data_IF_470478741601
#
_entry.id   IF_470478741601
#
_cell.length_a   1.000
_cell.length_b   1.000
_cell.length_c   1.000
_cell.angle_alpha   90.00
_cell.angle_beta   90.00
_cell.angle_gamma   90.00
#
_symmetry.space_group_name_H-M   'P 1'
#
loop_
_entity.id
_entity.type
_entity.pdbx_description
1 polymer ?
#
# COMPACT_ATOMS: atom_id res chain seq x y z
N UNK A 1 -12.71 -7.98 -13.94
CA UNK A 1 -11.27 -7.26 -14.70
C UNK A 1 -10.73 -8.41 -14.55
N UNK A 2 -10.34 -9.40 -13.49
CA UNK A 2 -9.32 -10.72 -13.55
C UNK A 2 -9.74 -11.86 -14.26
N UNK A 3 -10.74 -11.88 -14.67
CA UNK A 3 -11.40 -13.24 -15.99
C UNK A 3 -11.17 -12.42 -17.45
N UNK A 4 -10.95 -11.07 -17.79
CA UNK A 4 -11.10 -10.13 -19.45
C UNK A 4 -9.75 -10.02 -19.39
N UNK A 5 -8.50 -9.78 -18.42
CA UNK A 5 -7.24 -8.85 -18.59
C UNK A 5 -6.58 -9.58 -17.85
N UNK A 6 -5.34 -9.91 -18.42
CA UNK A 6 -4.03 -10.48 -17.89
C UNK A 6 -3.23 -9.63 -17.26
N UNK A 7 -3.71 -9.23 -15.56
CA UNK A 7 -3.03 -8.59 -14.95
C UNK A 7 -1.31 -9.15 -14.76
N UNK A 8 -0.41 -8.25 -14.59
CA UNK A 8 0.96 -8.03 -13.95
C UNK A 8 1.05 -8.76 -12.70
N UNK A 9 0.41 -7.99 -12.08
CA UNK A 9 0.11 -8.17 -10.25
C UNK A 9 -0.72 -7.34 -9.82
N UNK A 10 -0.81 -7.27 -8.44
CA UNK A 10 -2.19 -6.87 -7.48
C UNK A 10 -1.15 -6.06 -6.24
N UNK A 11 -1.28 -4.84 -5.93
CA UNK A 11 -1.13 -4.42 -4.18
C UNK A 11 -2.21 -4.24 -3.28
N UNK A 12 -2.45 -4.83 -2.67
CA UNK A 12 -3.75 -4.64 -1.75
C UNK A 12 -3.67 -3.12 -1.26
N UNK A 13 -4.35 -1.93 -0.57
CA UNK A 13 -4.45 -0.91 0.28
C UNK A 13 -5.69 -1.18 1.05
N UNK A 14 -4.91 -0.67 2.05
CA UNK A 14 -6.08 -0.97 3.42
C UNK A 14 -5.92 -0.04 4.32
N UNK A 15 -6.77 0.61 5.14
CA UNK A 15 -6.82 1.15 6.49
C UNK A 15 -6.69 0.41 8.34
N UNK A 16 -6.17 1.07 8.85
CA UNK A 16 -6.00 -0.03 9.88
C UNK A 16 -6.73 0.01 10.87
N UNK A 17 -8.56 0.21 10.15
CA UNK A 17 -10.03 0.12 10.78
C UNK A 17 -10.24 -1.23 10.51
N UNK A 18 -10.63 -2.27 11.70
CA UNK A 18 -10.85 -3.70 11.64
C UNK A 18 -12.26 -3.65 10.17
N UNK A 19 -13.13 -3.03 9.96
CA UNK A 19 -13.62 -3.53 9.10
C UNK A 19 -13.10 -3.38 7.31
N UNK A 20 -11.90 -2.76 7.29
CA UNK A 20 -11.07 -2.51 6.18
C UNK A 20 -10.24 -3.93 6.10
N UNK A 21 -9.85 -4.42 7.05
CA UNK A 21 -9.36 -5.39 6.73
C UNK A 21 -9.89 -6.70 6.55
N UNK A 22 -11.25 -6.78 6.80
CA UNK A 22 -11.99 -8.04 6.36
C UNK A 22 -11.72 -8.31 4.72
N UNK A 23 -12.06 -7.06 4.11
CA UNK A 23 -11.99 -6.52 2.80
C UNK A 23 -10.42 -7.09 1.69
N UNK A 24 -9.07 -6.66 2.71
CA UNK A 24 -7.98 -6.76 2.59
C UNK A 24 -8.18 -8.63 2.22
N UNK A 25 -8.86 -9.60 3.41
CA UNK A 25 -8.15 -10.52 3.32
C UNK A 25 -9.05 -11.60 2.54
N UNK A 26 -10.56 -10.50 1.68
CA UNK A 26 -11.16 -11.27 0.75
C UNK A 26 -10.32 -10.96 -0.46
N UNK A 27 -9.97 -9.67 -0.38
CA UNK A 27 -8.83 -9.44 -2.10
C UNK A 27 -7.50 -10.69 -2.16
N UNK A 28 -7.08 -10.76 -0.80
CA UNK A 28 -5.98 -11.61 -1.56
C UNK A 28 -6.55 -13.18 -1.41
N UNK A 29 -7.42 -13.61 -0.83
CA UNK A 29 -8.25 -14.80 -1.70
C UNK A 29 -8.50 -14.78 -2.70
N UNK A 30 -9.28 -13.85 -3.25
CA UNK A 30 -9.64 -13.91 -4.48
C UNK A 30 -8.42 -13.84 -5.82
N UNK A 31 -7.63 -13.05 -5.69
CA UNK A 31 -6.09 -12.68 -6.58
C UNK A 31 -5.54 -14.52 -5.85
N UNK A 32 -5.61 -14.80 -4.90
CA UNK A 32 -5.01 -16.54 -5.38
C UNK A 32 -5.57 -17.37 -5.43
N UNK A 33 -7.31 -17.17 -5.67
CA UNK A 33 -7.98 -18.03 -6.48
C UNK A 33 -7.58 -17.91 -8.20
N UNK A 34 -7.87 -16.43 -8.14
CA UNK A 34 -7.62 -16.21 -9.86
C UNK A 34 -6.22 -16.31 -10.62
N UNK A 35 -5.35 -16.47 -9.31
CA UNK A 35 -3.48 -17.01 -10.30
C UNK A 35 -3.53 -15.08 -10.45
N UNK A 36 -3.35 -13.95 -9.75
CA UNK A 36 -3.19 -12.97 -9.73
C UNK A 36 -1.98 -12.64 -8.91
N UNK A 37 -0.34 -12.46 -9.17
CA UNK A 37 0.39 -12.04 -8.32
C UNK A 37 0.13 -11.29 -7.21
N UNK A 38 0.44 -11.54 -5.86
CA UNK A 38 0.20 -10.14 -4.71
C UNK A 38 1.67 -9.60 -4.75
N UNK A 39 1.93 -8.42 -4.46
CA UNK A 39 3.30 -7.88 -4.20
C UNK A 39 3.15 -7.66 -3.04
N UNK A 40 2.38 -7.14 -2.31
CA UNK A 40 2.04 -6.79 -0.97
C UNK A 40 1.41 -5.96 -0.59
N UNK A 41 1.10 -5.29 0.52
CA UNK A 41 0.00 -4.77 1.15
C UNK A 41 0.44 -3.13 1.34
N UNK A 42 -0.45 -2.43 1.50
CA UNK A 42 -0.34 -0.93 1.63
C UNK A 42 -1.48 -0.57 2.64
N UNK A 43 -0.65 -0.08 4.16
CA UNK A 43 -1.54 0.51 4.96
C UNK A 43 -1.65 1.79 4.75
N UNK A 44 -2.93 2.42 4.16
CA UNK A 44 -3.26 3.96 4.73
C UNK A 44 -3.58 4.17 5.64
N UNK A 45 -3.37 5.64 5.66
CA UNK A 45 -3.50 6.66 7.20
C UNK A 45 -3.09 5.62 8.24
N UNK A 46 -1.97 5.38 8.21
CA UNK A 46 -1.34 4.37 9.43
C UNK A 46 -1.29 5.05 10.68
N UNK A 47 -0.43 6.58 10.86
CA UNK A 47 -0.49 7.39 11.84
C UNK A 47 -1.03 8.50 11.59
N UNK A 48 -0.38 9.56 12.20
CA UNK A 48 -0.97 10.97 11.97
C UNK A 48 0.86 11.67 12.99
N UNK A 49 1.07 12.85 11.93
CA UNK A 49 1.84 13.25 12.73
C UNK A 49 1.70 14.99 13.07
N UNK A 50 1.90 15.00 13.86
CA UNK A 50 1.43 16.26 14.72
C UNK A 50 2.29 17.77 14.22
N UNK A 51 2.05 18.63 13.71
CA UNK A 51 3.16 19.28 12.88
C UNK A 51 3.39 20.33 13.69
N UNK A 52 3.21 20.81 14.99
CA UNK A 52 3.77 21.10 15.84
C UNK A 52 4.71 20.74 16.57
N UNK A 53 4.81 19.21 17.26
CA UNK A 53 5.53 18.29 18.32
C UNK A 53 6.17 17.43 17.30
N UNK A 54 5.74 17.41 15.89
CA UNK A 54 6.36 15.60 15.47
C UNK A 54 6.21 14.26 16.06
N UNK A 55 4.64 14.77 17.57
CA UNK A 55 4.45 13.26 17.36
C UNK A 55 3.60 12.48 16.85
N UNK A 56 4.09 11.09 16.72
CA UNK A 56 3.19 10.63 16.04
C UNK A 56 2.26 9.68 16.83
N UNK A 57 0.82 10.10 16.25
CA UNK A 57 -0.43 9.16 16.79
C UNK A 57 -1.06 7.79 15.87
N UNK A 58 -1.53 7.23 16.19
CA UNK A 58 -2.05 5.58 15.97
C UNK A 58 -4.10 6.08 15.87
N UNK A 59 -4.22 7.05 14.97
CA UNK A 59 -5.83 7.48 15.02
C UNK A 59 -7.01 6.62 15.35
N UNK A 60 -6.45 5.18 14.99
CA UNK A 60 -7.11 4.07 14.93
C UNK A 60 -7.01 2.56 15.46
N UNK A 61 -5.74 3.32 16.79
CA UNK A 61 -5.18 2.04 17.44
C UNK A 61 -4.25 1.53 16.53
N UNK A 62 -3.68 0.24 17.37
CA UNK A 62 -2.45 -0.81 16.73
C UNK A 62 -3.14 -1.12 15.29
N UNK A 63 -1.62 -1.26 14.59
CA UNK A 63 -2.16 -1.75 13.31
C UNK A 63 -2.15 -3.51 13.26
N UNK A 64 -2.93 -3.46 12.71
CA UNK A 64 -3.70 -5.14 12.24
C UNK A 64 -2.83 -5.51 11.37
N UNK A 65 -2.34 -4.68 10.53
CA UNK A 65 -2.33 -4.78 9.00
C UNK A 65 -1.58 -5.56 8.44
N UNK A 66 -0.33 -5.23 9.39
CA UNK A 66 1.07 -5.91 9.69
C UNK A 66 0.83 -7.48 10.43
N UNK A 67 -0.02 -7.69 11.39
CA UNK A 67 -0.05 -9.24 11.40
C UNK A 67 -0.88 -9.76 9.91
N UNK A 68 -1.69 -9.74 9.59
CA UNK A 68 -2.52 -10.04 8.46
C UNK A 68 -1.50 -10.38 7.04
N UNK A 69 -0.78 -8.98 6.90
CA UNK A 69 0.62 -9.69 6.42
C UNK A 69 1.29 -10.96 6.28
N UNK A 70 1.65 -11.03 7.49
CA UNK A 70 2.41 -11.74 8.49
C UNK A 70 1.95 -13.46 8.20
N UNK A 71 0.38 -12.92 8.84
CA UNK A 71 -0.09 -13.96 8.77
C UNK A 71 -0.48 -15.12 7.14
N UNK A 72 -0.62 -14.16 6.28
CA UNK A 72 -0.54 -14.39 4.49
C UNK A 72 0.53 -14.74 3.83
N UNK A 73 1.21 -14.51 4.27
CA UNK A 73 2.93 -14.38 4.10
C UNK A 73 3.37 -13.40 3.10
N UNK A 74 2.85 -11.83 3.14
CA UNK A 74 3.03 -11.00 2.25
C UNK A 74 3.51 -9.68 2.73
N UNK A 75 4.04 -9.30 2.02
CA UNK A 75 5.07 -7.93 2.59
C UNK A 75 4.20 -6.63 2.59
N UNK A 76 4.48 -6.37 4.05
CA UNK A 76 3.64 -5.03 4.35
C UNK A 76 4.57 -3.82 3.40
N UNK A 77 4.38 -3.61 2.56
CA UNK A 77 5.31 -2.31 1.26
C UNK A 77 5.30 -1.14 1.98
N UNK A 78 4.41 0.12 2.68
CA UNK A 78 4.45 0.64 3.76
C UNK A 78 3.06 1.51 4.30
N UNK A 79 3.80 2.07 5.05
CA UNK A 79 2.59 2.60 6.11
C UNK A 79 2.96 4.07 6.34
N UNK A 80 1.73 4.39 5.11
CA UNK A 80 1.54 5.86 4.27
C UNK A 80 0.81 6.40 5.32
N UNK A 81 1.12 7.61 6.54
CA UNK A 81 0.90 8.85 7.11
C UNK A 81 -0.59 9.31 6.68
N UNK A 82 -1.29 9.84 7.25
CA UNK A 82 -2.77 11.02 7.51
C UNK A 82 -2.00 12.09 7.40
N UNK A 83 -1.26 12.53 6.10
CA UNK A 83 -0.81 13.93 5.69
C UNK A 83 -1.56 14.94 4.92
N UNK A 84 -2.03 16.01 6.03
CA UNK A 84 -2.69 17.28 5.65
C UNK A 84 -2.47 17.45 3.83
N UNK A 85 -1.46 17.32 3.48
CA UNK A 85 -0.82 18.12 2.10
C UNK A 85 -1.08 16.93 1.53
N UNK A 86 -0.78 15.88 1.47
CA UNK A 86 -1.50 14.38 0.60
C UNK A 86 -2.62 14.77 0.62
N UNK A 87 -3.49 15.33 1.74
CA UNK A 87 -5.27 15.08 1.28
C UNK A 87 -5.40 16.20 0.24
N UNK A 88 -4.77 17.35 0.75
CA UNK A 88 -5.47 18.26 -0.16
C UNK A 88 -4.78 18.24 -1.08
N UNK A 89 -4.07 17.78 -1.55
CA UNK A 89 -3.06 17.83 -3.43
C UNK A 89 -4.32 16.49 -3.85
N UNK A 90 -4.86 15.29 -2.83
CA UNK A 90 -5.78 13.96 -3.86
C UNK A 90 -6.83 14.67 -3.78
N UNK A 91 -7.66 15.65 -3.25
CA UNK A 91 -8.61 16.61 -3.17
C UNK A 91 -8.84 17.36 -4.30
N UNK A 92 -7.27 17.91 -4.71
CA UNK A 92 -7.29 18.82 -5.94
C UNK A 92 -7.10 18.29 -7.41
N UNK A 93 -6.68 16.89 -7.19
CA UNK A 93 -6.24 15.71 -8.12
C UNK A 93 -4.55 16.08 -8.83
N UNK A 94 -4.08 16.45 -7.35
CA UNK A 94 -2.81 16.95 -7.94
C UNK A 94 -1.83 15.44 -7.33
N UNK A 95 -0.79 14.68 -8.00
CA UNK A 95 0.04 14.01 -7.41
C UNK A 95 0.81 14.29 -6.25
N UNK A 96 0.55 14.37 -5.39
CA UNK A 96 1.85 14.74 -3.98
C UNK A 96 3.35 14.64 -5.09
N UNK A 97 3.72 13.37 -5.53
CA UNK A 97 5.07 13.19 -6.23
C UNK A 97 5.39 14.40 -7.32
N UNK A 98 4.87 14.97 -7.84
CA UNK A 98 4.53 15.53 -8.95
C UNK A 98 4.77 17.42 -8.33
N UNK A 99 4.14 17.42 -7.55
CA UNK A 99 4.11 18.59 -7.10
C UNK A 99 5.58 19.00 -6.06
N UNK A 100 5.37 18.19 -5.23
CA UNK A 100 6.22 18.08 -3.77
C UNK A 100 7.39 16.69 -3.52
N UNK A 101 8.05 16.55 -4.54
CA UNK A 101 9.15 15.52 -4.59
C UNK A 101 10.04 15.32 -3.64
N UNK A 102 10.25 16.41 -3.01
CA UNK A 102 11.06 16.57 -1.81
C UNK A 102 10.07 16.45 -0.18
N UNK A 103 9.28 16.09 -0.25
CA UNK A 103 8.00 15.78 1.04
C UNK A 103 8.24 14.22 1.39
N UNK A 104 8.44 13.72 2.43
CA UNK A 104 8.64 12.95 2.54
C UNK A 104 7.91 11.85 2.18
N UNK A 105 6.33 12.12 2.24
CA UNK A 105 5.43 10.89 1.75
C UNK A 105 5.36 10.64 0.39
N UNK A 106 6.19 11.75 -0.41
CA UNK A 106 6.46 11.53 -2.40
C UNK A 106 7.47 10.48 -1.65
N UNK A 107 8.46 10.28 -1.24
CA UNK A 107 9.63 9.53 -0.83
C UNK A 107 9.00 7.98 -0.64
N UNK A 108 7.99 8.01 -0.03
CA UNK A 108 7.66 6.60 0.24
C UNK A 108 6.88 6.25 -0.96
N UNK A 109 6.23 7.18 -2.10
CA UNK A 109 5.49 6.56 -3.00
C UNK A 109 6.58 6.51 -3.87
N UNK A 110 7.64 7.38 -3.91
CA UNK A 110 8.65 6.58 -5.01
C UNK A 110 9.08 5.24 -4.19
N UNK A 111 9.68 4.94 -3.45
CA UNK A 111 10.11 3.89 -2.67
C UNK A 111 9.39 2.82 -3.16
N UNK A 112 8.10 2.62 -2.75
CA UNK A 112 7.02 1.82 -2.86
C UNK A 112 7.31 1.13 -4.24
N UNK A 113 7.19 2.29 -5.52
CA UNK A 113 6.93 2.35 -6.75
C UNK A 113 7.87 1.52 -7.21
N UNK A 114 9.76 1.64 -6.45
CA UNK A 114 10.68 1.22 -7.09
C UNK A 114 10.59 -0.32 -6.27
N UNK A 115 10.10 -0.95 -5.11
CA UNK A 115 9.94 -1.85 -4.29
C UNK A 115 8.95 -2.78 -5.23
N UNK A 116 8.08 -2.38 -6.03
CA UNK A 116 6.98 -2.71 -6.84
C UNK A 116 7.54 -2.98 -8.03
N UNK A 117 8.44 -2.17 -8.63
CA UNK A 117 9.08 -2.83 -10.17
C UNK A 117 9.93 -4.05 -9.89
N UNK A 118 10.38 -4.20 -8.86
CA UNK A 118 11.90 -5.07 -8.62
C UNK A 118 11.18 -6.52 -8.26
N UNK A 119 9.85 -6.69 -7.87
CA UNK A 119 9.01 -7.41 -7.89
C UNK A 119 8.28 -7.73 -8.71
N UNK A 120 7.76 -6.79 -9.69
CA UNK A 120 7.63 -7.19 -11.24
C UNK A 120 8.21 -7.92 -11.77
N UNK A 121 9.99 -7.07 -11.94
CA UNK A 121 10.91 -8.36 -13.00
C UNK A 121 11.20 -9.56 -12.21
N UNK A 122 11.29 -9.63 -11.15
CA UNK A 122 11.60 -11.01 -10.26
C UNK A 122 10.51 -11.82 -10.99
N UNK A 123 9.00 -11.57 -10.65
CA UNK A 123 8.33 -12.53 -11.13
C UNK A 123 8.59 -13.11 -12.25
N UNK A 124 8.86 -11.85 -13.52
CA UNK A 124 8.54 -11.71 -15.09
C UNK A 124 10.05 -12.87 -15.21
N UNK A 125 11.18 -13.20 -14.42
CA UNK A 125 12.00 -13.69 -14.84
C UNK A 125 12.14 -14.85 -14.28
N UNK A 126 11.41 -15.53 -13.27
CA UNK A 126 10.49 -16.73 -12.65
C UNK A 126 9.70 -16.98 -13.72
N UNK A 127 9.36 -16.83 -14.14
CA UNK A 127 8.09 -17.61 -15.58
C UNK A 127 8.83 -17.77 -16.67
N UNK A 128 10.13 -17.20 -16.82
CA UNK A 128 10.98 -17.83 -17.74
C UNK A 128 11.97 -18.48 -18.01
N UNK A 129 12.18 -19.12 -16.38
CA UNK A 129 12.52 -20.37 -16.57
C UNK A 129 11.89 -21.85 -15.79
#
# INVERSE_FOLDING_TARGET
>A
LTQKLKLTGSVLVSTPQDIALIDVVRGLKMFEKTNVPIYGIIENMSYFVAPDTGKEYQLYGESKTEAIAEKYDYELLAKIPHDPLLMEQCEKGHPLTDLFPEHKVSQMFIEMAEDILKKIKLNKLSETT
#
